data_IF_648872325280
#
_entry.id   IF_648872325280
#
_cell.length_a   1.000
_cell.length_b   1.000
_cell.length_c   1.000
_cell.angle_alpha   90.00
_cell.angle_beta   90.00
_cell.angle_gamma   90.00
#
_symmetry.space_group_name_H-M   'P 1'
#
loop_
_entity.id
_entity.type
_entity.pdbx_description
1 polymer ?
#
# COMPACT_ATOMS: atom_id res chain seq x y z
N UNK A 1 3.91 30.23 5.80
CA UNK A 1 2.64 29.33 7.11
C UNK A 1 2.21 27.94 6.92
N UNK A 2 2.39 26.86 7.56
CA UNK A 2 1.60 25.80 7.29
C UNK A 2 0.47 26.12 8.29
N UNK A 3 -0.81 26.09 8.21
CA UNK A 3 -2.50 26.27 8.56
C UNK A 3 -2.45 25.13 9.93
N UNK A 4 -2.35 25.21 11.07
CA UNK A 4 -2.69 24.46 12.13
C UNK A 4 -3.48 23.05 12.02
N UNK A 5 -4.41 23.75 11.28
CA UNK A 5 -5.85 22.80 10.92
C UNK A 5 -5.29 21.75 10.35
N UNK A 6 -4.74 21.88 9.16
CA UNK A 6 -3.81 21.31 8.43
C UNK A 6 -2.86 20.09 8.91
N UNK A 7 -2.12 20.49 9.48
CA UNK A 7 -1.38 19.97 11.16
C UNK A 7 -2.04 18.98 11.62
N UNK A 8 -2.95 19.16 12.05
CA UNK A 8 -3.52 18.22 13.17
C UNK A 8 -4.38 16.99 12.16
N UNK A 9 -4.76 17.57 10.68
CA UNK A 9 -5.87 16.34 10.12
C UNK A 9 -4.34 15.74 9.43
N UNK A 10 -3.10 16.04 9.16
CA UNK A 10 -1.66 15.65 8.45
C UNK A 10 -1.60 14.76 9.85
N UNK A 11 -1.61 14.44 11.56
CA UNK A 11 -1.03 13.67 12.03
C UNK A 11 -2.64 12.67 12.78
N UNK A 12 -3.36 12.95 12.41
CA UNK A 12 -4.70 11.80 12.49
C UNK A 12 -4.58 11.23 11.19
N UNK A 13 -4.19 11.71 10.02
CA UNK A 13 -4.30 10.92 8.80
C UNK A 13 -2.93 10.07 8.80
N UNK A 14 -2.25 10.09 10.00
CA UNK A 14 -0.49 9.90 9.66
C UNK A 14 -1.16 8.57 10.65
N UNK A 15 -1.34 8.71 11.78
CA UNK A 15 -2.24 7.88 12.74
C UNK A 15 -2.87 6.57 12.33
N UNK A 16 -4.15 6.99 11.47
CA UNK A 16 -5.40 5.97 11.13
C UNK A 16 -4.27 4.96 10.25
N UNK A 17 -3.56 5.41 9.07
CA UNK A 17 -2.63 5.32 8.08
C UNK A 17 -1.77 4.02 8.45
N UNK A 18 -1.20 4.19 9.24
CA UNK A 18 0.14 3.75 10.62
C UNK A 18 -0.76 2.65 10.90
N UNK A 19 -1.95 2.71 11.68
CA UNK A 19 -2.79 1.76 11.89
C UNK A 19 -3.49 0.33 11.21
N UNK A 20 -3.46 0.95 9.98
CA UNK A 20 -4.27 0.43 8.87
C UNK A 20 -3.11 -0.48 8.10
N UNK A 21 -1.62 0.02 7.82
CA UNK A 21 -0.94 -0.54 7.48
C UNK A 21 -0.48 -1.92 8.60
N UNK A 22 -0.57 -1.76 10.09
CA UNK A 22 -0.20 -2.64 10.73
C UNK A 22 -0.72 -4.13 10.92
N UNK A 23 -2.03 -3.75 10.41
CA UNK A 23 -3.30 -4.45 10.18
C UNK A 23 -2.81 -5.30 8.98
N UNK A 24 -2.69 -4.70 7.71
CA UNK A 24 -2.49 -5.45 6.62
C UNK A 24 -1.46 -5.79 6.70
N UNK A 25 -0.40 -5.69 7.55
CA UNK A 25 0.88 -6.48 7.74
C UNK A 25 0.38 -7.61 8.47
N UNK A 26 0.08 -7.86 9.62
CA UNK A 26 -0.39 -8.51 10.45
C UNK A 26 -1.83 -9.78 9.33
N UNK A 27 -1.78 -9.35 8.74
CA UNK A 27 -2.90 -10.10 8.08
C UNK A 27 -2.18 -10.80 6.39
N UNK A 28 -1.32 -10.17 5.99
CA UNK A 28 -0.33 -10.55 4.91
C UNK A 28 0.66 -11.31 5.43
N UNK A 29 0.99 -12.17 5.92
CA UNK A 29 1.92 -13.00 6.58
C UNK A 29 3.20 -13.47 5.66
N UNK A 30 3.34 -12.57 4.47
CA UNK A 30 4.44 -12.64 3.58
C UNK A 30 5.33 -11.60 3.10
N UNK A 31 4.86 -10.23 3.69
CA UNK A 31 5.56 -8.90 3.39
C UNK A 31 6.52 -8.81 3.77
N UNK A 32 7.82 -9.22 2.68
CA UNK A 32 9.27 -8.61 3.20
C UNK A 32 9.18 -6.92 3.30
N UNK A 33 8.70 -6.24 4.01
CA UNK A 33 8.15 -5.25 3.95
C UNK A 33 9.36 -4.34 4.50
N UNK A 34 10.15 -4.03 3.40
CA UNK A 34 11.39 -3.25 3.62
C UNK A 34 11.10 -1.60 3.57
N UNK A 35 10.82 -0.55 4.73
CA UNK A 35 10.59 0.77 4.42
C UNK A 35 11.52 1.38 5.55
N UNK A 36 12.49 1.93 5.68
CA UNK A 36 13.08 2.84 6.91
C UNK A 36 11.59 3.67 7.56
N UNK A 37 11.75 2.99 8.59
CA UNK A 37 11.38 3.85 9.94
C UNK A 37 11.77 5.30 9.62
N UNK A 38 11.66 6.34 9.77
CA UNK A 38 11.76 7.90 9.59
C UNK A 38 12.03 8.25 10.98
N UNK A 39 12.69 9.29 11.05
CA UNK A 39 13.85 9.18 13.04
C UNK A 39 12.56 10.19 13.69
N UNK A 40 11.13 10.55 13.33
CA UNK A 40 10.14 10.62 14.13
C UNK A 40 9.80 9.77 14.77
N UNK A 41 9.82 7.96 14.51
CA UNK A 41 9.17 6.72 15.25
C UNK A 41 7.93 6.33 14.36
N UNK A 42 7.68 7.31 13.24
CA UNK A 42 6.82 6.92 12.50
C UNK A 42 7.14 5.86 11.56
N UNK A 43 6.23 4.75 11.07
CA UNK A 43 6.19 4.20 9.64
C UNK A 43 5.75 4.58 8.67
N UNK A 44 6.33 5.29 7.32
CA UNK A 44 5.42 6.23 6.61
C UNK A 44 3.86 5.31 5.71
N UNK A 45 3.19 5.93 5.35
CA UNK A 45 1.92 5.16 4.72
C UNK A 45 2.33 4.45 3.59
N UNK A 46 3.12 3.90 2.94
CA UNK A 46 4.25 2.84 1.82
C UNK A 46 4.11 1.79 2.04
N UNK A 47 3.32 0.78 1.87
CA UNK A 47 3.80 -0.65 1.97
C UNK A 47 4.04 -1.35 1.13
N UNK A 48 4.84 -2.15 0.83
CA UNK A 48 5.48 -3.20 -0.93
C UNK A 48 5.32 -4.48 -0.62
N UNK A 49 4.95 -5.26 -1.32
CA UNK A 49 4.99 -6.71 -1.08
C UNK A 49 5.20 -7.16 -2.33
N UNK A 50 5.64 -8.56 -2.39
CA UNK A 50 5.78 -9.31 -3.86
C UNK A 50 4.82 -10.53 -3.69
N UNK A 51 4.14 -10.27 -5.23
CA UNK A 51 2.97 -11.39 -5.24
C UNK A 51 3.23 -12.72 -5.83
N UNK A 52 3.19 -13.85 -5.11
CA UNK A 52 3.34 -14.85 -5.88
C UNK A 52 2.85 -15.26 -6.58
N UNK A 53 3.37 -15.85 -8.12
CA UNK A 53 2.67 -15.81 -9.35
C UNK A 53 3.47 -15.41 -10.40
N UNK A 54 4.33 -13.92 -9.86
CA UNK A 54 4.98 -13.10 -10.64
C UNK A 54 4.85 -12.11 -11.58
N UNK A 55 5.41 -11.40 -12.25
CA UNK A 55 5.13 -10.14 -12.42
C UNK A 55 3.13 -10.84 -13.77
N UNK A 56 2.80 -11.55 -13.94
CA UNK A 56 1.50 -11.84 -14.76
C UNK A 56 0.64 -11.60 -13.32
N UNK A 57 1.11 -12.70 -12.77
CA UNK A 57 -0.30 -11.94 -11.30
C UNK A 57 -0.13 -11.05 -10.22
N UNK A 58 1.18 -9.96 -10.52
CA UNK A 58 1.11 -8.99 -10.22
C UNK A 58 -0.07 -7.79 -10.69
N UNK A 59 0.10 -8.02 -11.94
CA UNK A 59 -0.70 -6.89 -12.58
C UNK A 59 -1.80 -7.25 -12.33
N UNK A 60 -2.15 -8.74 -12.90
CA UNK A 60 -3.78 -8.86 -12.29
C UNK A 60 -4.11 -8.88 -10.98
N UNK A 61 -3.49 -8.76 -9.84
CA UNK A 61 -4.09 -8.37 -8.47
C UNK A 61 -4.22 -6.41 -8.92
N UNK A 62 -3.03 -5.82 -8.80
CA UNK A 62 -3.43 -4.43 -9.28
C UNK A 62 -4.32 -3.80 -10.50
N UNK A 63 -4.58 -4.43 -11.07
CA UNK A 63 -5.80 -4.46 -12.11
C UNK A 63 -7.13 -5.50 -11.57
N UNK A 64 -6.88 -5.74 -10.16
CA UNK A 64 -8.39 -6.37 -9.61
C UNK A 64 -8.85 -5.13 -8.27
N UNK A 65 -8.08 -4.60 -7.69
CA UNK A 65 -8.44 -3.73 -6.66
C UNK A 65 -9.27 -2.71 -7.05
N UNK A 66 -10.10 -2.23 -6.39
CA UNK A 66 -11.11 -1.81 -7.02
C UNK A 66 -11.14 -0.22 -5.55
N UNK A 67 -10.38 -0.40 -4.47
CA UNK A 67 -10.36 0.97 -3.42
C UNK A 67 -8.73 1.82 -3.90
N UNK A 68 -7.96 0.80 -4.06
CA UNK A 68 -6.67 0.94 -4.54
C UNK A 68 -6.41 1.61 -6.40
N UNK A 69 -6.63 3.23 -6.02
CA UNK A 69 -6.55 3.39 -7.60
C UNK A 69 -4.88 3.27 -8.10
N UNK A 70 -4.89 3.28 -9.45
CA UNK A 70 -3.41 3.07 -10.24
C UNK A 70 -3.02 4.60 -10.74
N UNK A 71 -2.55 5.31 -9.90
CA UNK A 71 -1.81 6.63 -10.01
C UNK A 71 -0.39 6.83 -9.71
N UNK A 72 0.00 7.74 -11.06
CA UNK A 72 1.75 8.03 -11.38
C UNK A 72 1.85 9.42 -10.12
N UNK A 73 0.97 9.45 -9.07
CA UNK A 73 0.94 10.97 -8.49
C UNK A 73 0.78 10.45 -6.80
N UNK A 74 2.26 10.94 -5.60
CA UNK A 74 2.16 10.38 -4.63
C UNK A 74 1.06 11.35 -3.60
N UNK A 75 0.70 11.38 -2.63
CA UNK A 75 -0.09 12.22 -1.65
C UNK A 75 -1.14 12.84 -1.69
N UNK A 76 -2.14 12.42 -2.16
CA UNK A 76 -3.20 12.24 -1.98
C UNK A 76 -4.18 11.93 -0.72
N UNK A 77 -5.38 11.59 -0.41
CA UNK A 77 -6.02 11.20 0.87
C UNK A 77 -6.89 9.45 0.42
N UNK A 78 -6.24 9.54 -1.10
CA UNK A 78 -6.86 8.30 -1.73
C UNK A 78 -5.94 7.14 -1.44
N UNK A 79 -6.13 5.51 -1.60
CA UNK A 79 -5.29 4.59 -1.43
C UNK A 79 -4.87 4.09 -2.57
N UNK A 80 -3.43 4.42 -3.22
CA UNK A 80 -2.43 3.93 -4.47
C UNK A 80 -2.12 2.15 -4.73
N UNK A 81 -2.09 2.27 -5.99
CA UNK A 81 -1.28 0.78 -5.91
C UNK A 81 -0.29 0.83 -7.29
N UNK A 82 1.07 1.10 -7.05
CA UNK A 82 1.54 0.78 -8.01
C UNK A 82 2.35 -0.66 -8.27
N UNK A 83 1.99 -1.34 -9.81
CA UNK A 83 3.60 -2.17 -10.01
C UNK A 83 4.73 -1.27 -10.45
N UNK A 84 5.94 -2.14 -9.74
CA UNK A 84 6.91 -0.89 -9.60
C UNK A 84 7.91 -1.15 -10.66
N UNK A 85 7.90 -2.62 -11.18
CA UNK A 85 8.91 -2.81 -12.60
C UNK A 85 9.36 -2.14 -13.26
N UNK A 86 7.66 -1.76 -14.06
CA UNK A 86 7.53 -1.28 -15.27
C UNK A 86 7.29 0.54 -15.22
N UNK A 87 7.30 0.74 -14.15
CA UNK A 87 7.97 2.18 -13.72
C UNK A 87 9.36 2.63 -13.58
N UNK A 88 10.04 1.75 -13.45
CA UNK A 88 11.74 2.03 -12.99
C UNK A 88 12.42 1.53 -14.41
N UNK A 89 11.27 1.15 -15.55
CA UNK A 89 12.22 0.21 -16.34
C UNK A 89 13.19 -0.75 -16.82
N UNK A 90 13.37 -0.89 -17.79
CA UNK A 90 14.25 -2.46 -17.72
C UNK A 90 16.00 -2.19 -17.35
N UNK A 91 16.70 -3.59 -16.50
CA UNK A 91 17.25 -3.53 -15.84
C UNK A 91 18.10 -2.60 -14.48
N UNK A 92 16.60 -2.39 -14.35
CA UNK A 92 16.17 -2.52 -12.31
C UNK A 92 16.44 -3.42 -11.67
N UNK A 93 17.08 -3.48 -10.15
CA UNK A 93 17.00 -4.20 -9.28
C UNK A 93 15.09 -4.70 -8.49
N UNK A 94 14.68 -3.72 -8.44
CA UNK A 94 12.94 -4.35 -8.49
C UNK A 94 12.61 -5.06 -8.92
N UNK A 95 12.12 -6.16 -8.26
CA UNK A 95 11.26 -7.02 -8.46
C UNK A 95 10.03 -7.15 -9.62
N UNK A 96 10.14 -8.11 -10.39
CA UNK A 96 8.77 -7.99 -11.56
C UNK A 96 7.68 -8.22 -11.14
N UNK A 97 7.26 -8.26 -9.13
CA UNK A 97 6.26 -8.88 -8.61
C UNK A 97 5.85 -8.11 -7.70
N UNK A 98 6.81 -6.99 -7.38
CA UNK A 98 6.70 -6.28 -6.84
C UNK A 98 5.30 -5.22 -6.92
N UNK A 99 4.39 -5.06 -5.92
CA UNK A 99 3.70 -3.85 -5.95
C UNK A 99 3.67 -3.46 -4.76
N UNK A 100 3.57 -1.76 -5.01
CA UNK A 100 3.74 -0.68 -3.80
C UNK A 100 2.27 -0.01 -3.64
N UNK A 101 1.84 0.12 -2.21
CA UNK A 101 0.83 0.59 -1.89
C UNK A 101 0.77 1.70 -1.01
N UNK A 102 0.35 3.00 -1.48
CA UNK A 102 0.57 4.11 -0.52
C UNK A 102 -1.07 4.22 0.24
N UNK A 103 -0.98 4.19 1.50
CA UNK A 103 -2.24 3.77 2.31
C UNK A 103 -2.81 5.35 2.37
N UNK A 104 -4.13 5.54 1.96
CA UNK A 104 -4.90 6.50 2.14
C UNK A 104 -5.54 6.63 3.41
N UNK A 105 -6.96 7.23 3.66
CA UNK A 105 -7.78 7.50 5.09
C UNK A 105 -8.95 6.72 5.13
N UNK A 106 -8.85 5.75 4.08
CA UNK A 106 -10.20 4.79 4.35
C UNK A 106 -10.32 3.43 5.25
N UNK A 107 -11.18 3.04 5.69
CA UNK A 107 -11.22 2.31 6.49
C UNK A 107 -10.36 1.44 6.48
N UNK A 108 -10.14 0.95 6.95
CA UNK A 108 -8.99 -0.38 7.07
C UNK A 108 -9.78 -2.04 6.70
N UNK A 109 -10.96 -2.10 7.39
CA UNK A 109 -11.18 -3.09 6.81
C UNK A 109 -12.02 -3.20 5.69
N UNK A 110 -12.29 -2.57 4.56
CA UNK A 110 -12.73 -2.10 3.15
C UNK A 110 -11.45 -2.07 2.39
N UNK A 111 -9.98 -1.86 2.82
CA UNK A 111 -9.23 -1.92 2.25
C UNK A 111 -8.59 -3.07 2.04
N UNK A 112 -8.58 -4.00 3.57
CA UNK A 112 -8.24 -5.50 3.77
C UNK A 112 -9.05 -6.38 2.56
N UNK A 113 -10.61 -6.02 2.99
CA UNK A 113 -11.44 -6.64 1.85
C UNK A 113 -11.39 -6.62 0.36
N UNK A 114 -10.82 -5.35 -0.33
CA UNK A 114 -10.37 -5.55 -1.30
C UNK A 114 -9.14 -5.68 -1.96
N UNK A 115 -8.42 -5.86 -1.07
CA UNK A 115 -7.10 -6.68 -1.08
C UNK A 115 -7.20 -8.74 -0.96
N UNK A 116 -8.03 -8.34 0.13
CA UNK A 116 -8.53 -10.27 -0.16
C UNK A 116 -9.06 -11.00 -1.27
N UNK A 117 -9.82 -10.10 -1.75
CA UNK A 117 -10.69 -9.88 -2.93
C UNK A 117 -9.58 -10.19 -4.36
N UNK A 118 -8.96 -9.04 -4.61
CA UNK A 118 -8.16 -9.16 -5.46
C UNK A 118 -6.67 -10.31 -5.74
N UNK A 119 -6.09 -10.59 -4.79
CA UNK A 119 -5.59 -11.75 -4.16
C UNK A 119 -6.34 -13.16 -4.44
N UNK A 120 -7.30 -13.23 -4.87
CA UNK A 120 -8.37 -14.46 -4.62
C UNK A 120 -8.29 -15.28 -3.27
N UNK A 121 -8.14 -14.89 -2.03
CA UNK A 121 -7.90 -14.92 -0.86
C UNK A 121 -9.49 -14.87 -0.28
N UNK A 122 -10.13 -15.95 -0.16
CA UNK A 122 -11.76 -16.07 0.35
C UNK A 122 -10.78 -16.03 1.87
N UNK A 123 -11.07 -14.98 2.71
CA UNK A 123 -11.16 -14.61 4.14
C UNK A 123 -11.65 -16.01 5.26
N UNK A 124 -10.67 -16.39 5.41
CA UNK A 124 -11.16 -17.73 6.14
C UNK A 124 -11.47 -17.63 7.72
N UNK A 125 -12.99 -17.48 8.24
CA UNK A 125 -13.49 -16.98 8.64
C UNK A 125 -12.95 -18.16 10.21
#
# INVERSE_FOLDING_TARGET
LCDPHARAQHHHTAEQATRARADLQRQLALVDATTPADDAGGFGMLLSFRVAGGAAEARRVAGALRLFKNATSLGGVESLVEHRAPVEGPGTPVPDDLLRLSIGIEAVADLLADLDQALGRKSTN
#
